data_IF_521990801260
#
_entry.id   IF_521990801260
#
_cell.length_a   1.000
_cell.length_b   1.000
_cell.length_c   1.000
_cell.angle_alpha   90.00
_cell.angle_beta   90.00
_cell.angle_gamma   90.00
#
_symmetry.space_group_name_H-M   'P 1'
#
loop_
_entity.id
_entity.type
_entity.pdbx_description
1 polymer ?
#
# COMPACT_ATOMS: atom_id res chain seq x y z
N UNK A 1 0.61 20.51 4.26
CA UNK A 1 0.79 22.26 3.90
C UNK A 1 -0.46 22.95 4.75
N UNK A 2 0.13 23.70 6.07
CA UNK A 2 -0.85 24.02 6.94
C UNK A 2 -0.74 25.56 6.09
N UNK A 3 -1.67 25.65 5.51
CA UNK A 3 -2.37 27.07 5.08
C UNK A 3 -3.24 27.60 6.11
N UNK A 4 -2.90 29.23 6.74
CA UNK A 4 -3.64 30.01 7.46
C UNK A 4 -4.14 30.52 6.56
N UNK A 5 -5.60 30.82 6.62
CA UNK A 5 -6.74 31.40 5.67
C UNK A 5 -6.84 32.41 7.19
N UNK A 6 -6.85 33.33 6.17
CA UNK A 6 -7.29 34.84 7.66
C UNK A 6 -8.16 35.81 6.51
N UNK A 7 -9.51 36.13 7.49
CA UNK A 7 -10.35 36.86 6.73
C UNK A 7 -10.66 38.14 6.32
N UNK A 8 -9.25 38.85 5.69
CA UNK A 8 -8.14 39.63 5.55
C UNK A 8 -8.55 39.61 4.00
N UNK A 9 -8.93 41.28 3.55
CA UNK A 9 -8.28 41.23 2.11
C UNK A 9 -6.83 40.93 1.66
N UNK A 10 -6.00 40.30 0.98
CA UNK A 10 -5.31 39.57 0.84
C UNK A 10 -4.06 40.51 0.17
N UNK A 11 -3.29 41.03 1.26
CA UNK A 11 -1.74 41.57 1.30
C UNK A 11 -0.87 41.41 0.17
N UNK A 12 -0.28 42.01 -0.68
CA UNK A 12 0.61 41.47 -1.51
C UNK A 12 1.05 40.75 -0.40
N UNK A 13 1.89 39.45 -1.24
CA UNK A 13 2.63 38.35 -0.45
C UNK A 13 3.98 39.22 -0.30
N UNK A 14 4.81 38.76 0.99
CA UNK A 14 5.68 39.51 1.36
C UNK A 14 6.81 39.05 0.36
N UNK A 15 8.16 40.29 -0.28
CA UNK A 15 9.01 40.14 -0.98
C UNK A 15 10.00 38.84 -0.46
N UNK A 16 9.56 38.24 0.59
CA UNK A 16 10.83 37.42 0.86
C UNK A 16 9.71 36.29 1.66
N UNK A 17 9.83 35.09 1.42
CA UNK A 17 9.44 33.94 2.14
C UNK A 17 10.15 32.81 1.93
N UNK A 18 9.88 32.13 3.01
CA UNK A 18 10.67 30.36 2.87
C UNK A 18 9.41 29.61 3.57
N UNK A 19 9.64 28.39 2.69
CA UNK A 19 8.66 27.56 3.10
C UNK A 19 9.32 26.19 3.45
N UNK A 20 9.13 25.47 4.14
CA UNK A 20 9.18 23.99 4.32
C UNK A 20 8.61 23.00 4.93
N UNK A 21 8.78 21.90 3.97
CA UNK A 21 8.02 20.74 3.96
C UNK A 21 8.27 20.09 5.56
N UNK A 22 7.65 19.98 6.23
CA UNK A 22 7.69 19.28 7.45
C UNK A 22 7.47 17.62 7.89
N UNK A 23 6.45 17.27 6.76
CA UNK A 23 6.05 16.22 6.82
C UNK A 23 5.13 15.59 5.16
N UNK A 24 5.66 14.30 4.49
CA UNK A 24 5.72 14.25 3.21
C UNK A 24 5.13 12.78 3.50
N UNK A 25 4.83 12.14 2.31
CA UNK A 25 5.15 10.69 1.98
C UNK A 25 6.58 10.26 1.88
N UNK A 26 7.26 10.85 1.39
CA UNK A 26 8.61 10.96 1.78
C UNK A 26 9.53 10.63 2.77
N UNK A 27 9.02 11.71 3.71
CA UNK A 27 9.51 11.09 5.12
C UNK A 27 8.69 10.44 5.98
N UNK A 28 7.81 9.80 5.39
CA UNK A 28 6.92 8.49 6.70
C UNK A 28 7.60 7.32 5.54
N UNK A 29 7.91 7.31 4.37
CA UNK A 29 8.81 6.23 3.61
C UNK A 29 10.06 6.56 4.20
N UNK A 30 11.23 7.02 4.26
CA UNK A 30 12.36 7.27 4.68
C UNK A 30 12.03 6.45 6.73
N UNK A 31 11.40 6.77 7.37
CA UNK A 31 11.21 6.35 8.20
C UNK A 31 10.76 4.71 8.57
N UNK A 32 9.93 4.27 7.93
CA UNK A 32 9.42 3.29 7.18
C UNK A 32 10.86 2.55 6.97
N UNK A 33 11.29 2.90 6.33
CA UNK A 33 12.90 2.22 5.85
C UNK A 33 13.81 2.21 6.70
N UNK A 34 13.82 2.91 7.23
CA UNK A 34 14.72 3.00 8.39
C UNK A 34 14.52 2.21 9.26
N UNK A 35 13.18 1.83 9.86
CA UNK A 35 12.47 1.19 11.25
C UNK A 35 12.83 -0.85 10.40
N UNK A 36 12.73 -1.14 9.15
CA UNK A 36 12.62 -2.15 8.59
C UNK A 36 14.43 -2.67 8.13
N UNK A 37 15.32 -1.71 8.16
CA UNK A 37 16.70 -1.41 8.24
C UNK A 37 16.84 -2.22 9.25
N UNK A 38 16.73 -1.35 10.39
CA UNK A 38 17.19 -1.51 11.50
C UNK A 38 16.39 -3.61 12.04
N UNK A 39 15.39 -3.95 11.20
CA UNK A 39 14.96 -5.65 11.71
C UNK A 39 15.38 -6.13 10.92
N UNK A 40 16.49 -6.00 10.10
CA UNK A 40 17.50 -6.88 9.08
C UNK A 40 17.11 -6.95 7.73
N UNK A 41 15.40 -6.02 7.25
CA UNK A 41 15.50 -5.98 5.32
C UNK A 41 16.28 -5.12 4.91
N UNK A 42 17.20 -5.49 3.64
CA UNK A 42 17.81 -4.80 2.77
C UNK A 42 16.04 -4.16 2.21
N UNK A 43 16.46 -3.08 2.48
CA UNK A 43 15.14 -1.52 2.55
C UNK A 43 15.38 -0.96 1.08
N UNK A 44 14.31 -0.98 0.27
CA UNK A 44 14.47 0.15 -0.86
C UNK A 44 13.00 0.94 -1.00
N UNK A 45 12.67 2.13 -1.03
CA UNK A 45 11.84 3.47 -1.45
C UNK A 45 11.60 2.88 -3.45
N UNK A 46 10.90 2.61 -3.38
CA UNK A 46 10.56 2.58 -5.03
C UNK A 46 9.85 3.68 -5.58
N UNK A 47 9.16 4.44 -4.86
CA UNK A 47 8.28 5.24 -5.19
C UNK A 47 7.84 6.44 -3.98
N UNK A 48 7.65 7.25 -4.38
CA UNK A 48 6.76 8.25 -3.35
C UNK A 48 5.62 8.71 -4.07
N UNK A 49 5.16 8.26 -5.26
CA UNK A 49 4.42 8.58 -6.45
C UNK A 49 3.62 8.14 -6.99
N UNK A 50 3.29 6.81 -6.29
CA UNK A 50 2.08 5.30 -7.11
C UNK A 50 1.02 5.98 -6.99
N UNK A 51 0.31 5.77 -8.08
CA UNK A 51 -0.51 6.77 -8.77
C UNK A 51 -1.21 6.11 -9.87
N UNK A 52 -2.41 5.91 -10.08
CA UNK A 52 -3.28 4.96 -10.96
C UNK A 52 -4.60 4.06 -10.33
N UNK A 53 -5.20 3.69 -10.82
CA UNK A 53 -6.12 2.10 -10.08
C UNK A 53 -5.75 1.40 -9.07
N UNK A 54 -6.08 1.36 -7.81
CA UNK A 54 -6.21 0.29 -6.84
C UNK A 54 -6.12 -0.72 -6.83
N UNK A 55 -6.92 -1.27 -7.79
CA UNK A 55 -6.88 -3.16 -8.42
C UNK A 55 -6.16 -3.18 -9.15
N UNK A 56 -5.91 -2.39 -10.10
CA UNK A 56 -4.59 -2.65 -11.42
C UNK A 56 -3.35 -2.97 -10.38
N UNK A 57 -2.96 -1.97 -10.12
CA UNK A 57 -1.74 -1.71 -8.98
C UNK A 57 -1.76 -2.74 -8.21
N UNK A 58 -3.06 -3.22 -7.79
CA UNK A 58 -2.77 -4.84 -6.76
C UNK A 58 -2.25 -6.07 -7.27
N UNK A 59 -3.38 -6.44 -8.57
CA UNK A 59 -2.71 -7.25 -10.29
C UNK A 59 -1.04 -7.09 -10.06
N UNK A 60 -0.73 -6.05 -10.46
CA UNK A 60 1.01 -5.93 -10.44
C UNK A 60 1.79 -6.26 -9.22
N UNK A 61 1.57 -6.12 -7.70
CA UNK A 61 1.70 -6.34 -7.01
C UNK A 61 1.55 -7.92 -6.58
N UNK A 62 0.94 -8.74 -6.97
CA UNK A 62 0.61 -9.95 -7.59
C UNK A 62 1.69 -10.85 -8.29
N UNK A 63 1.76 -9.66 -9.75
CA UNK A 63 2.57 -10.24 -10.23
C UNK A 63 4.55 -10.06 -10.08
N UNK A 64 4.71 -8.81 -9.20
CA UNK A 64 5.90 -9.02 -8.36
C UNK A 64 6.18 -10.03 -7.65
N UNK A 65 5.38 -10.53 -6.84
CA UNK A 65 5.52 -11.37 -5.85
C UNK A 65 5.48 -13.06 -6.63
N UNK A 66 4.69 -13.52 -7.24
CA UNK A 66 4.86 -14.33 -8.20
C UNK A 66 5.96 -14.61 -9.27
N UNK A 67 6.71 -13.17 -9.71
CA UNK A 67 8.00 -13.37 -10.55
C UNK A 67 9.36 -14.33 -9.76
N UNK A 68 9.45 -15.04 -10.92
CA UNK A 68 10.85 -16.01 -10.69
C UNK A 68 12.08 -15.32 -10.17
N UNK A 69 12.18 -13.80 -11.40
CA UNK A 69 12.87 -13.12 -11.05
C UNK A 69 12.11 -11.47 -10.68
N UNK A 70 13.15 -10.80 -9.86
CA UNK A 70 12.61 -9.25 -10.18
C UNK A 70 13.27 -8.48 -10.94
N UNK A 71 13.12 -8.16 -12.54
CA UNK A 71 13.65 -7.09 -13.27
C UNK A 71 13.52 -5.76 -12.64
N UNK A 72 14.89 -5.53 -12.07
CA UNK A 72 15.06 -4.36 -11.17
C UNK A 72 14.77 -3.10 -12.55
N UNK A 73 14.82 -3.08 -13.35
CA UNK A 73 14.54 -2.06 -14.81
C UNK A 73 13.13 -1.81 -15.00
N UNK A 74 12.57 -2.45 -14.19
CA UNK A 74 10.99 -2.84 -14.68
C UNK A 74 10.36 -1.73 -13.14
N UNK A 75 10.66 -2.17 -12.19
CA UNK A 75 10.68 -1.29 -10.93
C UNK A 75 10.60 -0.06 -10.63
N UNK A 76 11.98 0.36 -11.31
CA UNK A 76 12.10 2.00 -11.32
C UNK A 76 12.96 2.65 -12.53
N UNK A 77 12.26 3.07 -13.38
CA UNK A 77 12.69 4.41 -14.44
C UNK A 77 14.64 4.62 -13.78
N UNK A 78 15.51 4.26 -13.23
CA UNK A 78 16.23 4.70 -12.86
C UNK A 78 17.14 4.64 -11.27
N UNK A 79 16.74 3.55 -10.65
CA UNK A 79 17.17 3.85 -9.60
C UNK A 79 18.03 2.14 -9.26
N UNK A 80 19.05 2.26 -9.41
CA UNK A 80 20.37 0.76 -9.05
C UNK A 80 19.92 0.83 -7.38
N UNK A 81 19.01 -0.53 -7.47
CA UNK A 81 19.15 -1.39 -5.57
C UNK A 81 19.46 -2.59 -5.70
N UNK A 82 19.94 -3.18 -4.95
CA UNK A 82 20.72 -4.72 -4.98
C UNK A 82 19.08 -5.49 -4.21
N UNK A 83 19.30 -6.50 -4.48
CA UNK A 83 18.11 -7.35 -4.88
C UNK A 83 18.82 -8.65 -3.71
N UNK A 84 19.08 -8.43 -2.67
CA UNK A 84 19.62 -9.26 -1.38
C UNK A 84 18.08 -9.28 -0.27
N UNK A 85 18.23 -10.99 -0.05
CA UNK A 85 16.95 -11.15 0.53
C UNK A 85 17.23 -11.10 2.12
N UNK A 86 16.75 -10.82 2.85
CA UNK A 86 14.98 -10.32 2.65
C UNK A 86 15.24 -9.12 2.36
N UNK A 87 14.09 -8.99 1.42
CA UNK A 87 14.46 -7.66 0.85
C UNK A 87 12.37 -6.80 1.35
N UNK A 88 12.78 -5.76 1.42
CA UNK A 88 11.59 -4.63 1.64
C UNK A 88 11.31 -3.85 0.98
N UNK A 89 10.19 -3.69 -0.32
CA UNK A 89 10.03 -2.50 -1.09
C UNK A 89 8.50 -1.62 -0.69
N UNK A 90 9.38 -0.42 -0.54
CA UNK A 90 8.19 0.43 -0.11
C UNK A 90 7.65 1.34 -1.43
N UNK A 91 6.75 1.47 -1.49
CA UNK A 91 6.21 2.99 -2.34
C UNK A 91 4.95 3.22 -1.46
N UNK A 92 4.95 4.50 -1.98
CA UNK A 92 3.72 5.59 -1.53
C UNK A 92 3.56 6.54 -2.58
N UNK A 93 2.01 7.36 -1.94
CA UNK A 93 1.33 7.78 -3.48
C UNK A 93 0.35 7.72 -2.93
N UNK A 94 -1.03 8.05 -3.78
CA UNK A 94 -2.48 8.20 -3.94
C UNK A 94 -2.71 7.26 -4.87
N UNK A 95 -3.79 6.20 -5.07
CA UNK A 95 -4.08 5.27 -5.95
C UNK A 95 -5.36 5.75 -5.85
N UNK A 96 -6.40 5.50 -7.10
CA UNK A 96 -8.08 5.67 -7.02
C UNK A 96 -8.80 4.35 -6.93
N UNK A 97 -10.00 4.41 -6.92
CA UNK A 97 -10.79 3.18 -7.21
C UNK A 97 -11.89 3.50 -8.40
N UNK A 98 -11.67 2.80 -9.15
CA UNK A 98 -13.17 2.72 -10.09
C UNK A 98 -14.44 2.25 -9.58
N UNK A 99 -15.35 3.03 -9.01
CA UNK A 99 -16.72 2.46 -8.20
C UNK A 99 -17.69 1.44 -9.22
N UNK A 100 -18.45 0.48 -8.65
CA UNK A 100 -19.41 -0.18 -9.75
C UNK A 100 -20.17 0.83 -9.20
N UNK A 101 -21.44 0.49 -9.68
CA UNK A 101 -23.29 1.12 -10.12
C UNK A 101 -23.11 1.61 -8.91
N UNK A 102 -23.37 0.54 -8.12
CA UNK A 102 -24.15 0.02 -6.97
C UNK A 102 -22.93 -0.17 -5.73
N UNK A 103 -21.99 0.83 -5.51
CA UNK A 103 -20.95 0.52 -4.39
C UNK A 103 -21.12 -0.27 -3.02
N UNK A 104 -20.44 -0.98 -2.89
CA UNK A 104 -20.32 -1.11 -1.39
C UNK A 104 -19.09 -1.01 -0.46
N UNK A 105 -18.67 -1.29 0.87
CA UNK A 105 -18.03 -0.17 1.49
C UNK A 105 -16.60 -0.68 1.38
N UNK A 106 -15.55 -0.09 1.00
CA UNK A 106 -14.23 -0.02 0.92
C UNK A 106 -13.32 0.85 1.18
N UNK A 107 -12.20 0.69 0.76
CA UNK A 107 -11.08 2.08 0.30
C UNK A 107 -10.32 1.45 -0.61
N UNK A 108 -9.04 2.60 -1.39
CA UNK A 108 -7.81 1.95 -2.39
C UNK A 108 -7.04 0.91 -1.54
N UNK A 109 -6.60 1.12 -0.36
CA UNK A 109 -5.86 0.39 0.18
C UNK A 109 -6.21 -0.94 0.35
N UNK A 110 -7.46 -1.22 0.69
CA UNK A 110 -8.36 -2.61 1.30
C UNK A 110 -8.59 -2.64 -0.04
N UNK A 111 -9.17 -2.60 -1.71
CA UNK A 111 -8.91 -3.04 -2.88
C UNK A 111 -8.01 -3.02 -3.35
N UNK A 112 -6.56 -2.73 -3.46
CA UNK A 112 -5.44 -3.12 -3.63
C UNK A 112 -5.01 -4.61 -3.00
N UNK A 113 -4.72 -4.22 -1.88
CA UNK A 113 -4.70 -5.71 -1.06
C UNK A 113 -5.61 -6.78 -1.66
N UNK A 114 -6.90 -6.42 -1.26
CA UNK A 114 -7.56 -7.75 -1.91
C UNK A 114 -7.30 -7.99 -3.88
N UNK A 115 -7.10 -7.03 -4.94
CA UNK A 115 -6.74 -7.09 -5.75
C UNK A 115 -5.38 -8.21 -5.56
N UNK A 116 -4.79 -7.97 -5.27
CA UNK A 116 -3.07 -8.76 -4.98
C UNK A 116 -4.10 -10.02 -5.01
N UNK A 117 -4.38 -10.36 -3.61
CA UNK A 117 -4.67 -11.37 -3.22
C UNK A 117 -5.56 -12.43 -4.35
N UNK A 118 -6.77 -11.54 -4.82
CA UNK A 118 -7.33 -12.41 -5.70
C UNK A 118 -6.32 -12.55 -7.40
N UNK A 119 -5.58 -12.03 -7.47
CA UNK A 119 -4.41 -12.16 -8.58
C UNK A 119 -3.75 -13.52 -8.39
N UNK A 120 -3.34 -13.68 -6.66
CA UNK A 120 -2.71 -14.77 -6.52
C UNK A 120 -2.73 -16.08 -6.65
N UNK A 121 -4.52 -15.81 -6.43
CA UNK A 121 -5.44 -17.64 -6.77
C UNK A 121 -4.77 -18.45 -7.81
N UNK A 122 -3.82 -17.92 -9.02
CA UNK A 122 -3.93 -18.60 -10.40
C UNK A 122 -2.50 -18.48 -10.67
N UNK A 123 -1.56 -18.30 -9.31
CA UNK A 123 0.13 -17.82 -9.36
C UNK A 123 0.75 -18.22 -7.77
N UNK A 124 1.60 -19.06 -8.04
CA UNK A 124 2.00 -19.40 -6.63
C UNK A 124 3.36 -18.87 -6.54
N UNK A 125 3.38 -18.03 -5.58
CA UNK A 125 4.32 -16.92 -5.49
C UNK A 125 5.58 -18.16 -4.91
N UNK A 126 7.25 -17.24 -5.74
CA UNK A 126 8.29 -17.65 -5.81
C UNK A 126 8.89 -17.62 -4.31
N UNK A 127 8.53 -16.19 -3.49
CA UNK A 127 8.94 -16.27 -2.37
C UNK A 127 7.70 -16.56 -0.69
N UNK A 128 8.49 -16.35 -0.04
CA UNK A 128 7.58 -16.23 1.18
C UNK A 128 7.16 -14.46 1.37
N UNK A 129 6.15 -14.04 1.44
CA UNK A 129 5.95 -12.33 1.60
C UNK A 129 5.30 -12.09 2.45
N UNK A 130 4.90 -10.38 2.47
CA UNK A 130 4.04 -10.10 3.13
C UNK A 130 4.01 -8.83 2.66
N UNK A 131 2.76 -8.48 2.46
CA UNK A 131 1.86 -7.14 1.65
C UNK A 131 1.04 -6.69 2.01
N UNK A 132 1.53 -5.48 2.23
CA UNK A 132 0.48 -3.98 3.18
C UNK A 132 0.23 -3.27 2.04
N UNK A 133 -0.88 -2.63 2.49
CA UNK A 133 -1.59 -1.39 1.89
C UNK A 133 -1.94 -0.82 2.94
N UNK A 134 -1.73 0.54 3.19
CA UNK A 134 -2.51 1.53 4.32
C UNK A 134 -2.18 3.28 3.79
N UNK A 135 -3.16 3.72 4.53
CA UNK A 135 -3.25 5.45 4.28
C UNK A 135 -2.87 5.60 5.70
N UNK A 136 -2.09 6.75 5.60
CA UNK A 136 -0.76 7.37 7.20
C UNK A 136 -2.21 8.01 7.83
N UNK A 137 -3.34 8.26 7.56
CA UNK A 137 -4.53 8.96 8.39
C UNK A 137 -4.64 7.93 9.30
N UNK A 138 -4.86 6.18 9.40
CA UNK A 138 -5.50 5.44 10.04
C UNK A 138 -7.13 5.29 8.60
N UNK A 139 -7.19 5.61 8.21
CA UNK A 139 -8.67 5.67 7.38
C UNK A 139 -8.12 5.33 5.89
N UNK A 140 -9.60 3.95 5.31
CA UNK A 140 -9.34 4.73 4.02
C UNK A 140 -10.74 3.99 3.17
N UNK A 141 -11.25 4.91 2.22
CA UNK A 141 -12.17 5.19 2.13
C UNK A 141 -13.23 5.87 3.49
N UNK A 142 -14.81 5.85 3.52
CA UNK A 142 -15.31 5.81 4.38
C UNK A 142 -15.90 4.40 5.36
N UNK A 143 -14.22 4.37 5.77
CA UNK A 143 -14.35 3.31 6.38
C UNK A 143 -13.51 3.28 8.21
N UNK A 144 -13.69 3.08 8.95
CA UNK A 144 -12.50 2.84 10.58
C UNK A 144 -11.50 1.71 9.53
N UNK A 145 -10.88 1.10 9.11
CA UNK A 145 -9.73 1.02 8.33
C UNK A 145 -8.89 1.87 8.05
N UNK A 146 -7.09 1.40 8.19
CA UNK A 146 -6.60 2.43 7.39
C UNK A 146 -5.92 1.18 6.09
N UNK A 147 -6.38 -0.03 5.92
CA UNK A 147 -6.35 -0.96 4.66
C UNK A 147 -6.19 -2.27 5.34
N UNK A 148 -5.49 -3.08 4.29
CA UNK A 148 -5.07 -4.66 4.71
C UNK A 148 -3.84 -5.19 4.77
N UNK A 149 -3.41 -6.60 4.99
CA UNK A 149 -2.67 -6.52 5.22
C UNK A 149 -2.69 -8.31 4.94
N UNK A 150 -2.14 -8.96 3.68
CA UNK A 150 -1.69 -10.29 2.98
C UNK A 150 -0.54 -11.30 3.47
N UNK A 151 -0.32 -12.48 3.58
CA UNK A 151 1.07 -13.01 3.25
C UNK A 151 0.65 -14.49 2.48
N UNK A 152 1.92 -15.21 2.52
CA UNK A 152 1.48 -16.68 1.64
C UNK A 152 0.76 -17.72 2.95
N UNK A 153 0.01 -17.25 4.06
CA UNK A 153 -0.77 -18.38 4.68
C UNK A 153 -2.24 -17.90 4.25
N UNK A 154 -2.56 -16.44 3.93
CA UNK A 154 -3.70 -16.20 3.58
C UNK A 154 -4.40 -16.87 2.65
N UNK A 155 -3.61 -17.38 1.56
CA UNK A 155 -3.47 -18.52 -0.17
C UNK A 155 -4.60 -19.34 0.48
N UNK A 156 -4.60 -20.19 1.09
CA UNK A 156 -5.41 -21.21 1.97
C UNK A 156 -6.59 -21.29 2.38
N UNK A 157 -7.02 -19.84 2.75
CA UNK A 157 -8.10 -19.50 3.03
C UNK A 157 -9.34 -19.94 2.04
N UNK A 158 -10.64 -20.18 2.24
CA UNK A 158 -11.71 -20.50 1.77
C UNK A 158 -12.57 -19.38 1.15
N UNK A 159 -12.33 -18.28 2.02
CA UNK A 159 -12.97 -17.40 0.69
C UNK A 159 -11.96 -16.66 0.04
N UNK A 160 -10.50 -16.93 -0.23
CA UNK A 160 -10.28 -16.75 -1.73
C UNK A 160 -11.54 -16.85 -2.94
N UNK A 161 -12.41 -18.00 -2.45
CA UNK A 161 -13.20 -18.16 -3.82
C UNK A 161 -13.79 -16.68 -4.08
N UNK A 162 -14.33 -16.03 -3.14
CA UNK A 162 -15.23 -14.62 -3.66
C UNK A 162 -14.24 -13.70 -3.51
N UNK A 163 -13.02 -13.81 -3.60
CA UNK A 163 -12.31 -12.59 -4.04
C UNK A 163 -13.24 -11.71 -5.00
N UNK A 164 -13.21 -12.00 -5.97
CA UNK A 164 -13.58 -11.42 -7.39
C UNK A 164 -14.60 -10.64 -7.09
N UNK A 165 -15.97 -11.32 -6.21
CA UNK A 165 -17.26 -10.85 -5.85
C UNK A 165 -17.20 -9.51 -5.26
N UNK A 166 -16.42 -9.89 -4.28
CA UNK A 166 -16.16 -8.07 -3.32
C UNK A 166 -15.45 -7.13 -4.31
N UNK A 167 -14.44 -7.45 -5.00
CA UNK A 167 -13.81 -6.28 -6.12
C UNK A 167 -14.94 -5.82 -7.37
N UNK A 168 -15.55 -6.83 -7.74
CA UNK A 168 -16.85 -6.21 -8.54
C UNK A 168 -17.50 -5.50 -7.93
N UNK A 169 -18.02 -5.40 -6.81
CA UNK A 169 -19.23 -4.70 -6.36
C UNK A 169 -18.48 -3.84 -5.27
N UNK A 170 -16.96 -3.64 -5.74
CA UNK A 170 -16.16 -2.13 -4.91
C UNK A 170 -16.87 -2.41 -3.02
N UNK A 171 -16.78 -3.82 -2.28
CA UNK A 171 -17.04 -3.95 -1.26
C UNK A 171 -15.85 -4.85 -0.39
N UNK A 172 -14.72 -4.37 -0.42
CA UNK A 172 -13.23 -4.78 0.07
C UNK A 172 -13.49 -4.81 1.83
N UNK A 173 -14.68 -3.86 2.25
CA UNK A 173 -14.39 -3.68 3.86
C UNK A 173 -14.91 -5.09 4.35
N UNK A 174 -16.00 -5.06 3.44
CA UNK A 174 -16.96 -6.32 3.99
C UNK A 174 -16.25 -7.89 4.24
N UNK A 175 -15.64 -7.81 2.79
CA UNK A 175 -14.62 -8.80 2.67
C UNK A 175 -13.35 -9.00 3.73
N UNK A 176 -12.79 -7.72 4.49
CA UNK A 176 -11.41 -7.76 5.36
C UNK A 176 -12.57 -8.02 6.40
N UNK A 177 -13.80 -7.44 6.77
CA UNK A 177 -14.10 -7.86 8.06
C UNK A 177 -13.93 -9.27 8.56
N UNK A 178 -14.47 -9.91 7.58
CA UNK A 178 -14.95 -11.29 7.29
C UNK A 178 -13.55 -12.45 7.13
N UNK A 179 -12.53 -12.13 6.27
CA UNK A 179 -11.55 -12.10 6.19
C UNK A 179 -10.24 -12.71 7.39
N UNK A 180 -10.26 -13.97 7.89
CA UNK A 180 -9.22 -14.39 8.71
C UNK A 180 -10.21 -13.74 10.17
N UNK A 181 -11.69 -13.95 10.57
CA UNK A 181 -12.02 -13.07 11.11
C UNK A 181 -11.42 -11.59 11.85
N UNK A 182 -11.53 -10.84 10.61
CA UNK A 182 -10.75 -9.53 10.59
C UNK A 182 -9.22 -9.11 10.97
N UNK A 183 -8.92 -10.52 11.40
CA UNK A 183 -7.55 -10.22 11.42
C UNK A 183 -6.39 -9.29 10.50
N UNK A 184 -7.31 -10.06 9.26
CA UNK A 184 -6.49 -9.04 7.74
C UNK A 184 -6.72 -7.47 7.55
N UNK A 185 -7.57 -7.32 8.94
CA UNK A 185 -7.95 -5.74 8.47
C UNK A 185 -7.43 -4.84 9.13
N UNK A 186 -6.64 -3.91 8.80
CA UNK A 186 -5.58 -3.25 9.53
C UNK A 186 -6.39 -2.01 10.06
N UNK A 187 -6.40 -1.98 11.03
CA UNK A 187 -7.26 -0.83 11.93
C UNK A 187 -6.13 -0.40 12.91
N UNK A 188 -5.88 0.71 12.66
CA UNK A 188 -4.52 1.81 13.34
C UNK A 188 -5.61 2.90 14.52
N UNK A 189 -6.39 2.87 14.10
CA UNK A 189 -7.39 4.07 14.73
C UNK A 189 -6.70 5.47 13.99
N UNK A 190 -7.57 6.42 14.47
CA UNK A 190 -7.07 8.31 13.39
C UNK A 190 -5.21 8.38 13.81
N UNK A 191 -5.16 8.75 12.99
CA UNK A 191 -3.24 9.08 13.59
C UNK A 191 -2.80 10.45 13.68
N UNK A 192 -3.48 11.12 13.44
CA UNK A 192 -3.90 12.61 13.53
C UNK A 192 -2.59 12.96 12.69
N UNK A 193 -2.49 12.47 11.56
CA UNK A 193 -1.87 13.29 10.41
C UNK A 193 -2.24 12.73 9.03
N UNK A 194 -2.19 12.84 7.68
CA UNK A 194 -2.27 12.21 6.66
C UNK A 194 -0.58 12.81 5.39
N UNK A 195 -0.38 11.80 5.27
CA UNK A 195 0.70 11.85 3.91
C UNK A 195 0.71 11.03 2.65
N UNK A 196 -0.82 10.36 2.74
CA UNK A 196 -1.20 9.52 1.70
C UNK A 196 -1.10 8.20 1.86
N UNK A 197 -0.71 7.50 1.30
CA UNK A 197 -0.88 5.96 1.39
C UNK A 197 0.65 5.57 1.25
N UNK A 198 0.74 4.44 2.07
CA UNK A 198 1.84 3.31 2.46
C UNK A 198 1.63 1.91 1.49
N UNK A 199 2.22 1.81 1.03
CA UNK A 199 2.63 -0.37 0.64
C UNK A 199 3.91 -0.82 0.40
N UNK A 200 3.99 -1.72 1.46
CA UNK A 200 5.28 -2.34 1.76
C UNK A 200 5.07 -3.50 1.31
N UNK A 201 6.00 -4.23 0.46
CA UNK A 201 5.95 -5.78 0.22
C UNK A 201 7.30 -6.30 0.85
N UNK A 202 7.40 -7.05 1.43
CA UNK A 202 8.35 -7.86 2.41
C UNK A 202 8.25 -9.22 1.07
N UNK A 203 9.61 -9.38 0.91
CA UNK A 203 10.18 -10.49 0.66
C UNK A 203 11.45 -11.06 0.77
N UNK A 204 11.12 -12.85 1.10
CA UNK A 204 12.37 -13.63 1.48
C UNK A 204 12.17 -14.77 0.28
N UNK A 205 13.39 -15.46 0.38
CA UNK A 205 13.64 -16.65 -0.44
C UNK A 205 13.48 -17.51 0.85
N UNK A 206 12.36 -18.69 0.46
CA UNK A 206 12.66 -20.00 1.10
C UNK A 206 14.17 -20.55 0.96
N UNK A 207 14.53 -21.17 2.20
CA UNK A 207 16.30 -21.40 2.60
C UNK A 207 17.20 -21.79 1.27
N UNK A 208 17.92 -20.73 0.52
CA UNK A 208 19.28 -21.79 1.03
C UNK A 208 19.90 -21.54 2.49
N UNK A 209 19.83 -22.69 2.79
CA UNK A 209 20.58 -23.56 4.04
C UNK A 209 21.70 -24.64 3.08
#
# INVERSE_FOLDING_TARGET
MVVVVTDSPPSPPPSKFQNYIISSNDVALRAASESLTSSGFNSTIVTSSLSGNAAEIGRHFADLISSKSIDKNKLLAGHQFDLHYPIALLFGGETTVHLSENPGKGGRNQEMALACLDALKSRNPEYKFTFLSAGTDGQDGPTDAAGAIISNEDLQNPMMSSTSEYLNNSDSYSFWSQFNGGASHLKTGPSGTNVMDIQILLLEKEGVL
#
